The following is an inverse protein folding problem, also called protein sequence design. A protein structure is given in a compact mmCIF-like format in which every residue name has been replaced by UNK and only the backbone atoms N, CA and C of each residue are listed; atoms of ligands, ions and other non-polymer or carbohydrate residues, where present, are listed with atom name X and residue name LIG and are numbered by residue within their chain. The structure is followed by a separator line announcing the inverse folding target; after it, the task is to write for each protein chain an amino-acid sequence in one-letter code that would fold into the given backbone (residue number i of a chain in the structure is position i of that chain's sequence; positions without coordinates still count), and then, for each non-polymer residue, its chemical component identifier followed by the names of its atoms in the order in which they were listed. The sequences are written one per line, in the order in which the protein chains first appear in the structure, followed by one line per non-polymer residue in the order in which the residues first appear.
data_IF_120382044690
#
_entry.id   IF_120382044690
#
_cell.length_a   1.000
_cell.length_b   1.000
_cell.length_c   1.000
_cell.angle_alpha   90.00
_cell.angle_beta   90.00
_cell.angle_gamma   90.00
#
_symmetry.space_group_name_H-M   'P 1'
#
loop_
_entity.id
_entity.type
_entity.pdbx_description
1 polymer ?
#
# COMPACT_ATOMS: atom_id res chain seq x y z
N UNK A 1 23.46 -33.98 1.93
CA UNK A 1 23.25 -32.89 2.58
C UNK A 1 23.86 -31.42 1.98
N UNK A 2 22.38 -30.85 1.07
CA UNK A 2 22.90 -29.41 0.57
C UNK A 2 22.28 -28.02 1.31
N UNK A 3 22.70 -27.98 1.57
CA UNK A 3 22.60 -26.21 2.53
C UNK A 3 22.49 -25.38 1.80
N UNK A 4 21.25 -24.46 1.67
CA UNK A 4 21.12 -23.88 0.61
C UNK A 4 20.93 -22.40 1.75
N UNK A 5 22.07 -21.29 1.87
CA UNK A 5 22.20 -20.26 2.41
C UNK A 5 21.07 -19.21 2.21
N UNK A 6 20.71 -18.68 3.30
CA UNK A 6 20.30 -17.31 3.32
C UNK A 6 20.53 -16.61 2.45
N UNK A 7 20.30 -15.73 1.74
CA UNK A 7 21.06 -14.33 0.92
C UNK A 7 19.84 -12.73 1.35
N UNK A 8 20.36 -12.82 2.22
CA UNK A 8 20.86 -11.35 2.46
C UNK A 8 20.18 -9.77 1.47
N UNK A 9 18.96 -9.39 2.23
CA UNK A 9 18.92 -7.78 2.50
C UNK A 9 19.75 -7.20 1.60
N UNK A 10 19.33 -6.71 0.75
CA UNK A 10 20.17 -5.39 -0.23
C UNK A 10 19.62 -4.15 -0.34
N UNK A 11 19.67 -3.30 1.06
CA UNK A 11 18.98 -1.98 0.73
C UNK A 11 20.16 -1.40 -0.24
N UNK A 12 19.99 -1.22 -1.58
CA UNK A 12 19.99 0.08 -2.65
C UNK A 12 19.26 0.38 -2.88
N UNK A 13 19.45 1.99 -2.90
CA UNK A 13 18.65 3.55 -3.46
C UNK A 13 18.42 3.15 -4.96
N UNK A 14 17.47 2.29 -5.23
CA UNK A 14 17.34 1.98 -6.62
C UNK A 14 16.95 3.36 -7.55
N UNK A 15 17.76 3.90 -7.77
CA UNK A 15 17.59 5.25 -9.52
C UNK A 15 15.87 4.95 -9.85
N UNK A 16 15.15 6.07 -9.61
CA UNK A 16 13.80 6.17 -9.90
C UNK A 16 13.68 6.11 -11.18
N UNK A 17 12.99 4.72 -11.67
CA UNK A 17 12.99 4.04 -12.83
C UNK A 17 11.62 5.15 -13.58
N UNK A 18 11.47 5.81 -14.56
CA UNK A 18 9.71 6.70 -13.97
C UNK A 18 8.69 5.93 -13.87
N UNK A 19 7.75 5.75 -13.83
CA UNK A 19 6.72 4.91 -13.79
C UNK A 19 6.36 4.62 -15.25
N UNK A 20 6.34 3.15 -15.69
CA UNK A 20 6.04 3.05 -16.88
C UNK A 20 4.18 3.13 -17.26
N UNK A 21 3.70 3.51 -17.70
CA UNK A 21 1.93 3.52 -17.74
C UNK A 21 1.88 1.90 -17.84
N UNK A 22 0.84 1.35 -17.12
CA UNK A 22 0.14 0.03 -16.65
C UNK A 22 1.02 -0.53 -15.74
N UNK A 23 2.23 -0.24 -15.42
CA UNK A 23 2.78 -0.47 -14.39
C UNK A 23 2.55 -0.69 -13.04
N UNK A 24 2.32 -2.02 -12.28
CA UNK A 24 2.76 -1.51 -11.15
C UNK A 24 3.99 -1.32 -10.50
N UNK A 25 4.46 0.10 -9.76
CA UNK A 25 5.81 -0.42 -8.85
C UNK A 25 5.94 -1.18 -8.01
N UNK A 26 7.23 -1.08 -7.59
CA UNK A 26 7.55 -2.03 -6.17
C UNK A 26 7.10 -1.62 -4.98
N UNK A 27 6.72 -2.46 -3.92
CA UNK A 27 5.65 -2.25 -2.50
C UNK A 27 6.93 -1.65 -1.82
N UNK A 28 6.75 -0.36 -1.56
CA UNK A 28 7.31 1.20 -0.40
C UNK A 28 6.52 1.39 0.86
N UNK A 29 7.65 1.99 1.42
CA UNK A 29 6.70 2.86 2.62
C UNK A 29 5.87 3.79 2.61
N UNK A 30 4.95 4.05 3.42
CA UNK A 30 3.58 5.43 2.80
C UNK A 30 4.41 6.56 2.80
N UNK A 31 4.74 7.46 1.78
CA UNK A 31 5.15 8.81 2.18
C UNK A 31 3.80 10.07 2.56
N UNK A 32 4.63 11.06 2.30
CA UNK A 32 3.26 12.21 3.15
C UNK A 32 2.72 12.25 1.85
N UNK A 33 2.54 12.60 0.76
CA UNK A 33 1.64 12.57 -0.15
C UNK A 33 0.77 11.46 -0.50
N UNK A 34 1.31 10.34 -0.45
CA UNK A 34 0.17 8.94 -0.33
C UNK A 34 -0.58 9.02 0.85
N UNK A 35 -0.18 9.34 2.36
CA UNK A 35 -0.99 9.48 3.50
C UNK A 35 -2.04 10.37 2.96
N UNK A 36 -1.65 11.91 2.45
CA UNK A 36 -2.89 12.27 1.78
C UNK A 36 -3.54 12.13 1.05
N UNK A 37 -3.51 11.58 0.13
CA UNK A 37 -4.22 10.44 -1.10
C UNK A 37 -5.23 9.61 0.20
N UNK A 38 -4.98 8.67 1.19
CA UNK A 38 -5.36 7.79 1.87
C UNK A 38 -6.39 8.83 3.02
N UNK A 39 -6.23 9.71 3.19
CA UNK A 39 -6.53 10.46 4.60
C UNK A 39 -8.09 11.11 3.27
N UNK A 40 -7.70 11.61 1.83
CA UNK A 40 -8.85 11.94 1.42
C UNK A 40 -10.17 10.94 1.61
N UNK A 41 -9.78 9.05 1.67
CA UNK A 41 -10.48 8.72 0.78
C UNK A 41 -10.68 7.70 2.35
N UNK A 42 -10.25 8.44 3.30
CA UNK A 42 -10.26 7.06 5.13
C UNK A 42 -11.70 6.99 5.39
N UNK A 43 -12.55 7.78 4.97
CA UNK A 43 -13.93 7.25 5.90
C UNK A 43 -14.30 6.01 4.82
N UNK A 44 -14.02 6.31 3.82
CA UNK A 44 -14.63 5.12 2.88
C UNK A 44 -13.42 4.23 2.97
N UNK A 45 -12.76 3.76 3.00
CA UNK A 45 -11.86 2.95 3.20
C UNK A 45 -12.43 1.99 4.46
N UNK A 46 -12.05 2.82 5.46
CA UNK A 46 -12.06 2.29 7.12
C UNK A 46 -13.72 1.81 7.13
N UNK A 47 -14.51 2.22 6.31
CA UNK A 47 -16.02 2.10 6.82
C UNK A 47 -15.75 0.45 5.52
N UNK A 48 -15.59 0.40 4.41
CA UNK A 48 -15.23 -0.90 3.31
C UNK A 48 -14.70 -1.89 4.27
N UNK A 49 -13.24 -1.74 5.10
CA UNK A 49 -12.29 -2.87 5.38
C UNK A 49 -13.00 -3.04 6.71
N UNK A 50 -13.66 -2.35 7.76
CA UNK A 50 -14.47 -2.83 8.87
C UNK A 50 -15.92 -3.67 8.45
N UNK A 51 -16.17 -3.38 6.98
CA UNK A 51 -17.82 -4.06 7.05
C UNK A 51 -17.31 -5.52 6.45
N UNK A 52 -15.87 -5.55 5.38
CA UNK A 52 -15.38 -6.39 4.56
C UNK A 52 -14.59 -7.83 5.70
N UNK A 53 -13.71 -6.93 7.01
CA UNK A 53 -12.84 -8.13 7.51
C UNK A 53 -13.39 -7.77 9.18
N UNK A 54 -14.71 -7.45 9.59
CA UNK A 54 -15.56 -7.45 10.61
C UNK A 54 -14.13 -6.99 11.90
N UNK A 55 -13.86 -5.82 11.16
CA UNK A 55 -12.89 -5.26 12.13
C UNK A 55 -13.61 -4.13 13.28
N UNK A 56 -13.16 -3.48 14.76
CA UNK A 56 -14.18 -3.10 15.34
C UNK A 56 -13.45 -1.86 15.20
N UNK A 57 -14.64 -0.79 15.23
CA UNK A 57 -14.61 0.72 14.65
C UNK A 57 -13.48 1.15 15.70
N UNK A 58 -13.25 0.75 17.19
CA UNK A 58 -12.21 1.14 17.72
C UNK A 58 -10.87 1.04 17.32
N UNK A 59 -10.51 0.11 16.27
CA UNK A 59 -8.95 -0.05 15.73
C UNK A 59 -9.34 0.66 14.41
N UNK A 60 -7.96 1.92 15.06
CA UNK A 60 -7.22 2.35 13.60
C UNK A 60 -6.64 2.10 12.51
N UNK A 61 -7.40 1.83 11.73
CA UNK A 61 -6.66 1.40 10.59
C UNK A 61 -5.71 1.74 9.91
N UNK A 62 -4.14 2.02 9.80
CA UNK A 62 -2.89 2.78 9.07
C UNK A 62 -2.72 1.84 8.14
N UNK A 63 -2.19 3.19 6.77
CA UNK A 63 -1.62 1.84 5.65
C UNK A 63 -0.01 1.89 5.97
N UNK A 64 0.56 0.50 5.91
CA UNK A 64 1.97 0.60 6.57
C UNK A 64 3.45 0.52 5.09
N UNK A 65 2.03 0.20 3.78
CA UNK A 65 3.18 -0.06 2.35
C UNK A 65 1.89 0.64 1.41
N UNK A 66 2.95 1.00 0.27
CA UNK A 66 2.04 1.04 -0.93
C UNK A 66 2.64 0.85 -1.78
N UNK A 67 1.89 0.36 -3.00
CA UNK A 67 2.36 0.25 -4.39
C UNK A 67 1.64 1.19 -5.15
N UNK A 68 2.43 1.90 -6.57
CA UNK A 68 1.34 2.53 -7.24
C UNK A 68 1.38 1.92 -8.77
N UNK A 69 0.07 2.77 -9.24
CA UNK A 69 0.57 2.45 -10.48
C UNK A 69 -0.41 3.11 -11.81
N UNK A 70 0.82 3.93 -12.28
CA UNK A 70 0.13 4.79 -13.56
C UNK A 70 -1.05 4.58 -14.76
N UNK A 71 -2.07 4.96 -14.61
CA UNK A 71 -3.02 4.53 -15.46
C UNK A 71 -3.57 6.27 -16.23
N UNK A 72 -5.36 6.08 -16.43
CA UNK A 72 -5.57 7.31 -16.50
C UNK A 72 -6.07 8.55 -15.55
N UNK A 73 -5.32 8.21 -14.85
CA UNK A 73 -5.13 8.92 -13.10
C UNK A 73 -3.79 7.67 -12.14
N UNK A 74 -3.71 7.42 -10.93
CA UNK A 74 -3.11 6.76 -10.47
C UNK A 74 -3.46 5.77 -9.72
N UNK A 75 -3.65 4.70 -9.46
CA UNK A 75 -4.11 3.14 -8.92
C UNK A 75 -3.27 3.63 -7.35
N UNK A 76 -3.56 3.03 -6.40
CA UNK A 76 -2.62 2.70 -4.78
C UNK A 76 -2.96 2.00 -4.54
N UNK A 77 -2.34 0.95 -3.84
CA UNK A 77 -2.35 0.00 -2.66
C UNK A 77 -1.57 -0.30 -2.01
N UNK A 78 -2.88 0.11 -1.27
CA UNK A 78 -2.79 0.50 0.17
C UNK A 78 -2.27 -1.05 0.74
N UNK A 79 -1.31 -1.59 1.37
CA UNK A 79 -1.23 -2.52 2.37
C UNK A 79 -1.62 -1.70 3.42
N UNK A 80 -2.70 -2.59 4.76
CA UNK A 80 -3.20 -1.77 5.75
C UNK A 80 -3.29 -2.91 7.02
N UNK A 81 -2.64 -2.57 8.14
CA UNK A 81 -2.77 -3.24 9.31
C UNK A 81 -4.34 -3.59 9.89
N UNK A 82 -4.39 -4.99 10.08
CA UNK A 82 -5.31 -5.23 10.88
C UNK A 82 -5.74 -5.78 12.08
N UNK A 83 -6.22 -6.11 12.77
CA UNK A 83 -5.58 -6.85 14.49
C UNK A 83 -5.76 -8.54 13.68
N UNK A 84 -4.95 -8.70 14.79
CA UNK A 84 -3.80 -10.31 14.85
C UNK A 84 -2.93 -10.24 13.69
N UNK A 85 -2.24 -9.19 13.38
CA UNK A 85 -1.00 -8.76 12.29
C UNK A 85 -1.58 -9.42 10.73
N UNK A 86 -2.93 -9.42 10.62
CA UNK A 86 -3.54 -9.34 9.37
C UNK A 86 -3.48 -8.42 8.59
N UNK A 87 -3.03 -8.58 7.32
CA UNK A 87 -3.18 -7.37 6.45
C UNK A 87 -4.28 -7.47 5.50
N UNK A 88 -4.72 -6.03 4.85
CA UNK A 88 -5.64 -5.78 4.11
C UNK A 88 -5.01 -4.83 2.66
N UNK A 89 -5.38 -5.42 1.55
CA UNK A 89 -4.91 -4.68 0.41
C UNK A 89 -6.07 -3.24 -0.09
N UNK A 90 -5.70 -2.24 0.05
CA UNK A 90 -6.93 -1.34 -0.13
C UNK A 90 -6.21 -0.83 -1.54
N UNK A 91 -7.24 -0.87 -2.29
CA UNK A 91 -6.94 -0.17 -3.84
C UNK A 91 -7.71 0.67 -3.87
N UNK A 92 -7.51 2.24 -4.23
CA UNK A 92 -7.56 3.86 -4.36
C UNK A 92 -7.23 3.80 -6.03
N UNK A 93 -8.33 4.61 -6.68
CA UNK A 93 -8.22 5.38 -7.80
C UNK A 93 -8.20 7.13 -7.36
N UNK A 94 -6.96 7.81 -7.82
CA UNK A 94 -7.01 9.18 -7.20
C UNK A 94 -6.65 9.80 -8.70
N UNK A 95 -6.87 11.12 -9.40
CA UNK A 95 -6.20 11.98 -10.52
C UNK A 95 -6.04 13.23 -9.42
N UNK A 96 -4.47 13.10 -9.79
CA UNK A 96 -3.57 14.36 -8.94
C UNK A 96 -3.68 16.08 -9.92
N UNK A 97 -4.31 16.09 -10.62
CA UNK A 97 -4.41 17.05 -11.65
C UNK A 97 -5.64 17.71 -11.48
#
# INVERSE_FOLDING_TARGET
MSSKKDSTTSNEPTAHKPPVCGGIGGLRPVNEEDLQVWDMYKEHLEKKIQDQFKVPKSHTLKPVQVATQVVAGMNYFFKVELPDKKYATARVYHVPW
#
